data_IF_516309736246
#
_entry.id   IF_516309736246
#
_cell.length_a   1.000
_cell.length_b   1.000
_cell.length_c   1.000
_cell.angle_alpha   90.00
_cell.angle_beta   90.00
_cell.angle_gamma   90.00
#
_symmetry.space_group_name_H-M   'P 1'
#
loop_
_entity.id
_entity.type
_entity.pdbx_description
1 polymer ?
#
# COMPACT_ATOMS: atom_id res chain seq x y z
N UNK A 1 21.89 4.17 33.44
CA UNK A 1 21.49 4.28 32.02
C UNK A 1 20.27 3.58 32.50
N UNK A 2 18.67 4.25 32.41
CA UNK A 2 17.32 4.08 32.44
C UNK A 2 16.86 3.71 30.93
N UNK A 3 16.11 3.07 30.42
CA UNK A 3 16.13 3.11 29.24
C UNK A 3 14.17 3.67 29.45
N UNK A 4 13.34 3.66 28.34
CA UNK A 4 11.52 4.55 28.47
C UNK A 4 11.20 3.40 29.08
N UNK A 5 10.29 4.10 29.85
CA UNK A 5 9.03 3.64 30.07
C UNK A 5 7.55 3.88 29.83
N UNK A 6 6.75 2.56 29.23
CA UNK A 6 5.69 2.79 28.30
C UNK A 6 4.78 2.23 29.13
N UNK A 7 3.89 3.43 29.49
CA UNK A 7 2.92 3.52 30.17
C UNK A 7 1.17 3.10 29.08
N UNK A 8 0.73 1.85 29.30
CA UNK A 8 -0.46 1.54 28.50
C UNK A 8 -1.57 1.46 28.82
N UNK A 9 -2.71 1.29 28.76
CA UNK A 9 -3.89 0.60 29.47
C UNK A 9 -3.80 -0.78 29.21
N UNK A 10 -4.17 -1.88 29.96
CA UNK A 10 -4.30 -2.72 30.01
C UNK A 10 -5.40 -3.30 28.74
N UNK A 11 -6.83 -3.06 28.86
CA UNK A 11 -7.73 -3.42 28.04
C UNK A 11 -7.13 -3.43 26.57
N UNK A 12 -6.85 -1.81 26.29
CA UNK A 12 -6.13 -1.93 24.76
C UNK A 12 -5.17 -1.97 24.23
N UNK A 13 -4.42 -1.73 25.25
CA UNK A 13 -2.63 -1.80 24.60
C UNK A 13 -2.40 -0.31 24.10
N UNK A 14 -3.17 0.61 24.38
CA UNK A 14 -3.13 2.15 23.94
C UNK A 14 -1.90 2.27 24.90
N UNK A 15 -0.75 3.59 24.53
CA UNK A 15 0.23 4.26 25.48
C UNK A 15 -0.60 5.49 25.46
N UNK A 16 -0.46 5.50 26.81
CA UNK A 16 -0.49 6.51 27.30
C UNK A 16 0.48 7.85 27.66
N UNK A 17 1.78 6.92 27.84
CA UNK A 17 2.81 7.68 28.48
C UNK A 17 4.00 7.12 27.74
N UNK A 18 4.95 7.67 27.00
CA UNK A 18 6.14 7.08 27.33
C UNK A 18 7.15 7.87 28.04
N UNK A 19 7.97 7.90 28.70
CA UNK A 19 9.04 8.54 29.27
C UNK A 19 10.46 8.59 28.06
N UNK A 20 11.64 9.64 28.60
CA UNK A 20 12.32 9.30 27.52
C UNK A 20 13.30 8.56 28.85
N UNK A 21 14.35 8.46 27.86
CA UNK A 21 16.07 7.43 28.46
C UNK A 21 16.40 8.71 29.27
N UNK A 22 16.97 8.08 30.32
CA UNK A 22 18.16 8.75 31.34
C UNK A 22 19.58 7.96 31.29
N UNK A 23 20.61 9.10 30.70
CA UNK A 23 21.67 8.55 30.94
C UNK A 23 21.83 8.40 32.39
N UNK A 24 21.35 9.01 33.37
CA UNK A 24 21.99 9.49 34.58
C UNK A 24 20.48 9.64 35.34
N UNK A 25 20.31 9.29 36.81
CA UNK A 25 19.26 9.62 37.42
C UNK A 25 18.69 8.18 38.31
N UNK A 26 17.62 8.50 38.84
CA UNK A 26 17.04 7.23 39.87
C UNK A 26 15.65 6.97 38.84
N UNK A 27 15.90 5.98 38.87
CA UNK A 27 14.81 4.72 38.24
C UNK A 27 13.24 4.95 39.00
N UNK A 28 12.24 5.56 38.61
CA UNK A 28 11.32 5.65 39.67
C UNK A 28 10.14 4.33 39.43
N UNK A 29 9.48 4.17 40.62
CA UNK A 29 8.12 3.40 40.58
C UNK A 29 6.98 3.29 39.69
N UNK A 30 6.25 2.79 39.30
CA UNK A 30 5.21 2.62 38.34
C UNK A 30 4.50 3.65 39.54
N UNK A 31 4.35 3.45 41.17
CA UNK A 31 3.22 4.26 41.62
C UNK A 31 3.51 5.68 41.76
N UNK A 32 4.51 6.50 41.99
CA UNK A 32 5.82 7.51 41.71
C UNK A 32 5.29 8.06 40.58
N UNK A 33 5.55 7.17 39.76
CA UNK A 33 5.48 8.40 38.44
C UNK A 33 3.40 8.32 38.32
N UNK A 34 2.95 7.77 38.39
CA UNK A 34 1.33 7.79 38.21
C UNK A 34 1.17 8.84 39.19
N UNK A 35 1.69 9.13 40.33
CA UNK A 35 1.51 9.91 41.08
C UNK A 35 2.33 12.05 40.73
N UNK A 36 3.21 11.76 39.74
CA UNK A 36 3.91 12.54 39.03
C UNK A 36 3.67 12.95 38.31
N UNK A 37 3.08 12.36 36.80
CA UNK A 37 2.70 12.34 35.89
C UNK A 37 0.96 12.58 35.63
N UNK A 38 0.53 14.24 35.10
CA UNK A 38 -0.70 14.39 35.19
C UNK A 38 -1.17 13.17 34.04
N UNK A 39 -0.74 13.10 32.84
CA UNK A 39 -1.57 12.22 32.01
C UNK A 39 -1.88 10.61 32.71
N UNK A 40 -1.18 10.18 33.44
CA UNK A 40 -1.39 8.78 34.67
C UNK A 40 -2.38 9.39 35.45
N UNK A 41 -2.82 10.33 35.74
CA UNK A 41 -3.94 10.05 36.67
C UNK A 41 -5.20 10.47 36.49
N UNK A 42 -5.24 10.61 35.36
CA UNK A 42 -6.76 10.46 34.83
C UNK A 42 -7.27 8.95 34.75
N UNK A 43 -5.98 7.93 34.92
CA UNK A 43 -6.50 6.28 35.06
C UNK A 43 -6.64 5.81 36.06
N UNK A 44 -7.14 4.77 36.07
CA UNK A 44 -7.07 3.71 37.61
C UNK A 44 -5.72 3.28 37.67
N UNK A 45 -5.28 3.12 38.29
CA UNK A 45 -3.51 2.24 38.96
C UNK A 45 -3.63 1.36 38.33
N UNK A 46 -4.63 0.28 38.42
CA UNK A 46 -4.90 -0.69 38.03
C UNK A 46 -5.53 -1.48 36.62
N UNK A 47 -6.17 -0.13 35.69
CA UNK A 47 -6.03 0.00 34.78
C UNK A 47 -4.77 0.03 33.56
N UNK A 48 -3.72 0.49 34.20
CA UNK A 48 -2.23 1.07 33.69
C UNK A 48 -0.92 0.02 33.78
N UNK A 49 -0.65 -0.81 32.60
CA UNK A 49 0.83 -1.41 32.73
C UNK A 49 1.75 -1.14 32.67
N UNK A 50 2.83 -0.92 32.67
CA UNK A 50 4.02 -0.06 32.99
C UNK A 50 5.08 -1.26 32.11
N UNK A 51 5.84 -1.15 30.99
CA UNK A 51 6.95 -1.55 30.44
C UNK A 51 8.11 -1.24 30.65
N UNK A 52 9.44 -1.59 31.61
CA UNK A 52 10.56 -0.80 31.30
C UNK A 52 11.24 -1.36 29.92
N UNK A 53 11.63 -0.51 29.59
CA UNK A 53 12.74 -1.42 28.26
C UNK A 53 14.31 -1.41 28.51
N UNK A 54 15.03 -1.81 27.95
CA UNK A 54 16.35 -1.56 27.87
C UNK A 54 17.00 0.08 27.83
N UNK A 55 17.72 0.65 28.09
CA UNK A 55 18.76 1.60 27.78
C UNK A 55 18.72 1.22 25.66
N UNK A 56 18.36 2.42 24.88
CA UNK A 56 18.74 2.43 23.60
C UNK A 56 18.02 1.35 22.82
N UNK A 57 17.00 0.85 23.25
CA UNK A 57 15.79 -0.62 22.92
C UNK A 57 14.80 0.30 22.00
N UNK A 58 14.69 -0.19 20.55
CA UNK A 58 13.78 0.77 19.72
C UNK A 58 14.37 1.85 19.46
N UNK A 59 15.38 2.52 19.74
CA UNK A 59 15.75 4.01 19.34
C UNK A 59 15.62 4.55 18.06
N UNK A 60 15.67 3.60 17.31
CA UNK A 60 15.57 3.90 15.76
C UNK A 60 14.40 4.48 15.21
N UNK A 61 13.26 3.12 15.89
CA UNK A 61 11.59 3.31 16.02
C UNK A 61 10.78 4.28 16.44
N UNK A 62 11.45 4.60 17.57
CA UNK A 62 10.86 5.94 18.41
C UNK A 62 11.45 7.29 17.37
N UNK A 63 12.06 7.09 16.63
CA UNK A 63 12.43 8.63 15.58
C UNK A 63 11.90 8.56 14.50
N UNK A 64 11.54 7.15 14.37
CA UNK A 64 10.73 6.93 12.49
C UNK A 64 9.41 6.86 12.36
N UNK A 65 8.60 6.12 14.21
CA UNK A 65 6.81 5.68 13.99
C UNK A 65 6.73 7.10 13.72
N UNK A 66 5.62 7.03 13.64
CA UNK A 66 4.30 7.82 13.98
C UNK A 66 3.22 7.83 14.95
N UNK A 67 3.35 6.70 15.55
CA UNK A 67 2.92 6.29 16.90
C UNK A 67 3.75 4.70 17.14
N UNK A 68 3.15 4.30 18.90
CA UNK A 68 3.49 2.99 18.96
C UNK A 68 2.23 2.72 19.99
N UNK A 69 2.12 1.19 20.08
CA UNK A 69 1.34 0.57 21.27
C UNK A 69 1.78 -0.68 21.61
N UNK A 70 1.42 -0.89 22.64
CA UNK A 70 1.69 -2.58 23.15
C UNK A 70 0.63 -3.44 22.38
N UNK A 71 0.86 -4.89 22.01
CA UNK A 71 0.04 -6.11 21.53
C UNK A 71 -0.11 -7.01 22.99
N UNK A 72 -1.45 -6.95 23.38
CA UNK A 72 -1.48 -7.41 24.74
C UNK A 72 -1.35 -9.33 24.46
N UNK A 73 -1.24 -9.31 23.41
CA UNK A 73 -0.79 -11.41 22.68
C UNK A 73 0.34 -11.32 23.55
N UNK A 74 1.66 -10.11 22.61
CA UNK A 74 2.43 -10.82 23.19
C UNK A 74 3.57 -9.96 23.94
N UNK A 75 2.76 -9.18 24.78
CA UNK A 75 3.50 -8.11 25.33
C UNK A 75 4.37 -6.81 24.67
N UNK A 76 4.89 -7.21 23.59
CA UNK A 76 5.77 -5.99 22.32
C UNK A 76 5.10 -4.97 22.16
N UNK A 77 6.16 -4.29 22.00
CA UNK A 77 5.87 -2.90 21.19
C UNK A 77 5.30 -3.07 19.39
N UNK A 78 4.24 -2.47 19.01
CA UNK A 78 4.24 -2.48 17.65
C UNK A 78 3.96 -1.10 17.34
N UNK A 79 4.52 -0.50 16.30
CA UNK A 79 5.36 0.75 15.33
C UNK A 79 4.49 0.82 14.83
N UNK A 80 3.87 1.76 14.48
CA UNK A 80 3.13 2.62 12.93
C UNK A 80 4.08 3.11 12.33
N UNK A 81 4.81 2.86 11.13
CA UNK A 81 5.83 3.63 10.76
C UNK A 81 5.09 5.08 9.23
N UNK A 82 5.37 5.77 8.45
CA UNK A 82 5.12 6.59 7.81
C UNK A 82 5.15 5.65 6.69
N UNK A 83 3.76 5.67 5.89
CA UNK A 83 3.95 5.28 4.75
C UNK A 83 4.04 6.32 3.63
N UNK A 84 5.34 6.16 3.06
CA UNK A 84 5.60 7.30 1.78
C UNK A 84 4.40 7.23 0.17
N UNK A 85 3.62 7.60 0.68
CA UNK A 85 2.62 7.49 -0.05
C UNK A 85 3.40 8.40 -1.54
N UNK A 86 3.22 8.37 -2.81
CA UNK A 86 3.28 9.38 -3.76
C UNK A 86 2.13 10.48 -4.07
N UNK A 87 2.08 11.36 -4.62
CA UNK A 87 1.26 12.42 -4.25
C UNK A 87 0.06 11.95 -5.62
N UNK A 88 -0.91 11.91 -5.06
CA UNK A 88 -2.38 11.43 -6.47
C UNK A 88 -2.20 11.88 -7.45
N UNK A 89 -2.00 13.33 -7.22
CA UNK A 89 -1.20 13.84 -8.93
C UNK A 89 -0.39 13.25 -9.86
N UNK A 90 0.54 12.61 -9.32
CA UNK A 90 1.68 11.79 -9.62
C UNK A 90 1.09 10.23 -10.60
N UNK A 91 -0.07 10.07 -9.54
CA UNK A 91 -0.51 8.42 -9.71
C UNK A 91 -1.45 8.81 -10.97
N UNK A 92 -2.17 10.32 -10.87
CA UNK A 92 -3.09 9.85 -11.85
C UNK A 92 -2.19 10.53 -13.24
N UNK A 93 -1.39 11.62 -12.89
CA UNK A 93 -0.29 11.75 -14.48
C UNK A 93 -0.19 10.35 -14.94
N UNK A 94 0.77 9.94 -14.32
CA UNK A 94 0.82 8.05 -14.83
C UNK A 94 -0.53 7.15 -15.03
N UNK A 95 -1.58 7.33 -14.92
CA UNK A 95 -2.41 6.69 -14.59
C UNK A 95 -3.45 7.41 -16.44
N UNK A 96 -3.29 8.14 -16.55
CA UNK A 96 -3.72 9.17 -17.95
C UNK A 96 -2.69 8.76 -19.02
N UNK A 97 -1.82 9.06 -18.91
CA UNK A 97 -0.70 8.42 -19.64
C UNK A 97 -0.88 7.49 -19.93
N UNK A 98 -1.15 6.16 -19.67
CA UNK A 98 -0.78 4.77 -19.80
C UNK A 98 -2.31 4.92 -20.61
N UNK A 99 -3.78 5.18 -19.72
CA UNK A 99 -4.85 5.25 -20.56
C UNK A 99 -4.93 5.51 -22.16
N UNK A 100 -4.34 7.05 -22.30
CA UNK A 100 -3.91 7.36 -23.64
C UNK A 100 -3.25 6.98 -24.19
N UNK A 101 -1.88 5.60 -23.64
CA UNK A 101 -1.30 4.94 -24.77
C UNK A 101 -2.12 3.95 -25.44
N UNK A 102 -3.31 3.07 -23.91
CA UNK A 102 -4.07 2.39 -24.79
C UNK A 102 -4.99 2.37 -25.90
N UNK A 103 -5.52 3.46 -25.33
CA UNK A 103 -6.62 4.34 -26.68
C UNK A 103 -5.67 3.78 -27.76
N UNK A 104 -4.81 4.45 -27.75
CA UNK A 104 -4.26 4.37 -29.12
C UNK A 104 -3.81 3.66 -29.77
N UNK A 105 -3.08 2.09 -28.65
CA UNK A 105 -2.90 1.41 -29.17
C UNK A 105 -4.36 0.41 -30.02
N UNK A 106 -5.86 0.61 -29.06
CA UNK A 106 -6.40 0.22 -29.55
C UNK A 106 -7.33 0.66 -30.51
N UNK A 107 -7.16 1.82 -31.28
CA UNK A 107 -7.91 2.26 -32.36
C UNK A 107 -6.18 1.72 -33.69
N UNK A 108 -5.23 1.98 -33.26
CA UNK A 108 -4.38 1.13 -34.26
C UNK A 108 -5.12 -0.35 -34.82
N UNK A 109 -5.32 -1.12 -33.42
CA UNK A 109 -5.10 -2.18 -33.58
C UNK A 109 -6.78 -2.61 -34.59
N UNK A 110 -7.68 -1.37 -33.85
CA UNK A 110 -9.38 -1.60 -34.64
C UNK A 110 -8.91 -1.06 -36.33
N UNK A 111 -8.36 -0.28 -36.76
CA UNK A 111 -7.63 0.07 -38.20
C UNK A 111 -6.87 -0.98 -39.00
N UNK A 112 -6.57 -1.69 -38.12
CA UNK A 112 -5.59 -2.82 -38.99
C UNK A 112 -6.50 -3.88 -39.19
N UNK A 113 -7.68 -4.16 -38.04
CA UNK A 113 -8.48 -5.00 -38.55
C UNK A 113 -9.77 -4.58 -39.29
N UNK A 114 -9.76 -3.08 -39.77
CA UNK A 114 -11.11 -3.28 -40.73
C UNK A 114 -9.80 -2.71 -42.02
N UNK A 115 -8.70 -2.43 -41.80
CA UNK A 115 -8.42 -3.06 -43.29
C UNK A 115 -7.74 -4.47 -43.60
N UNK A 116 -7.60 -5.30 -42.75
CA UNK A 116 -7.50 -6.52 -43.13
C UNK A 116 -8.82 -7.41 -43.99
N UNK A 117 -9.89 -6.97 -42.80
CA UNK A 117 -11.38 -7.30 -43.65
C UNK A 117 -11.50 -6.54 -45.23
N UNK A 118 -11.16 -5.72 -45.07
CA UNK A 118 -11.42 -5.24 -46.93
C UNK A 118 -10.68 -5.98 -47.67
N UNK A 119 -9.33 -6.04 -47.52
CA UNK A 119 -8.61 -6.65 -47.76
C UNK A 119 -8.82 -8.57 -48.24
N UNK A 120 -9.37 -9.51 -47.58
CA UNK A 120 -9.90 -10.65 -47.47
C UNK A 120 -11.59 -10.29 -48.08
N UNK A 121 -12.13 -9.68 -48.25
CA UNK A 121 -13.66 -8.92 -49.48
C UNK A 121 -13.58 -9.03 -50.47
N UNK A 122 -12.14 -8.10 -51.01
CA UNK A 122 -11.49 -7.73 -52.18
C UNK A 122 -10.90 -9.35 -53.11
N UNK A 123 -9.69 -10.23 -52.02
CA UNK A 123 -9.37 -11.58 -52.37
C UNK A 123 -10.60 -12.44 -52.78
N UNK A 124 -11.71 -12.14 -51.86
CA UNK A 124 -12.89 -13.78 -52.20
C UNK A 124 -13.47 -13.07 -53.34
N UNK A 125 -13.39 -11.80 -54.00
CA UNK A 125 -14.14 -11.22 -54.83
C UNK A 125 -13.70 -11.86 -56.06
N UNK A 126 -12.09 -11.49 -56.38
CA UNK A 126 -11.32 -11.97 -57.13
C UNK A 126 -11.29 -13.66 -57.38
N UNK A 127 -11.15 -14.28 -56.45
CA UNK A 127 -11.89 -15.87 -56.08
C UNK A 127 -12.88 -16.20 -56.87
N UNK A 128 -14.08 -15.34 -56.72
CA UNK A 128 -15.33 -16.22 -57.21
C UNK A 128 -15.22 -15.53 -58.87
N UNK A 129 -14.03 -14.61 -59.17
CA UNK A 129 -14.51 -13.81 -60.78
C UNK A 129 -13.56 -15.27 -61.50
N UNK A 130 -12.45 -15.19 -60.46
CA UNK A 130 -11.52 -16.15 -61.86
C UNK A 130 -12.02 -17.96 -61.68
N UNK A 131 -13.18 -17.98 -60.65
CA UNK A 131 -13.99 -19.34 -60.58
C UNK A 131 -14.88 -19.39 -61.97
N UNK A 132 -15.58 -18.06 -61.93
CA UNK A 132 -16.66 -18.22 -63.43
C UNK A 132 -16.22 -17.85 -64.28
N UNK A 133 -15.25 -17.79 -64.77
CA UNK A 133 -14.37 -17.57 -65.98
C UNK A 133 -14.11 -18.90 -66.43
N UNK A 134 -13.48 -19.53 -65.59
CA UNK A 134 -13.23 -21.23 -65.74
C UNK A 134 -14.47 -22.10 -65.92
N UNK A 135 -15.35 -21.74 -65.26
CA UNK A 135 -16.36 -22.26 -65.28
C UNK A 135 -17.04 -21.93 -66.86
N UNK A 136 -17.23 -20.92 -67.24
CA UNK A 136 -17.49 -20.75 -68.78
C UNK A 136 -16.82 -21.00 -70.11
N UNK A 137 -15.76 -21.39 -69.60
CA UNK A 137 -14.70 -21.94 -70.51
C UNK A 137 -14.69 -23.57 -70.49
N UNK A 138 -15.55 -23.96 -69.15
CA UNK A 138 -15.64 -25.45 -69.42
C UNK A 138 -16.73 -26.21 -69.72
N UNK A 139 -17.85 -24.97 -69.69
CA UNK A 139 -19.73 -25.02 -70.31
C UNK A 139 -19.49 -24.68 -71.40
N UNK A 140 -18.73 -24.02 -72.79
CA UNK A 140 -18.43 -23.83 -73.79
C UNK A 140 -17.97 -24.63 -74.66
N UNK A 141 -17.55 -25.97 -74.03
CA UNK A 141 -16.91 -26.59 -74.94
C UNK A 141 -18.00 -28.50 -75.38
N UNK A 142 -19.40 -28.10 -75.38
CA UNK A 142 -20.34 -28.98 -75.68
C UNK A 142 -21.28 -28.48 -77.27
#
# INVERSE_FOLDING_TARGET
MIGRKIYYELPTGNVVLTTLEKLNGIDTTKEQDLAMYQALQAYSPESIGVIQLEYGQYSSDFLTANSWRVDLATGNLVFNYPIFEQPLSVKVDRLEAENNSLKQESLSIKLAIAELASTQEMDKMEIQLALAELGSMIGGAE
#
